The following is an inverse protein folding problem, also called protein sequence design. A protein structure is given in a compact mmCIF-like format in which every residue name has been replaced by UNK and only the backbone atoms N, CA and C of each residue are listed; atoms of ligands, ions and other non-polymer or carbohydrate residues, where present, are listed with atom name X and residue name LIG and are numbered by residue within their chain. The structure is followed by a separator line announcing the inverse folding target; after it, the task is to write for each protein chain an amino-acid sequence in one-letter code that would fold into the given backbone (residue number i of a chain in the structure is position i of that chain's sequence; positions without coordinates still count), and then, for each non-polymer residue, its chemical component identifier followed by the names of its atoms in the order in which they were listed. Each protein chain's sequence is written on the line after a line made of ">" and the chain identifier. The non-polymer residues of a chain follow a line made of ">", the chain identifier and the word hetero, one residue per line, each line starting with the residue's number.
data_IF_021919288218
#
_entry.id   IF_021919288218
#
_cell.length_a   1.000
_cell.length_b   1.000
_cell.length_c   1.000
_cell.angle_alpha   90.00
_cell.angle_beta   90.00
_cell.angle_gamma   90.00
#
_symmetry.space_group_name_H-M   'P 1'
#
loop_
_entity.id
_entity.type
_entity.pdbx_description
1 polymer ?
#
# COMPACT_ATOMS: atom_id res chain seq x y z
N UNK A 1 -16.46 52.45 37.86
CA UNK A 1 -17.11 52.82 39.34
C UNK A 1 -18.19 51.62 39.28
N UNK A 2 -18.60 50.84 39.92
CA UNK A 2 -20.19 49.96 40.97
C UNK A 2 -19.76 48.86 39.43
N UNK A 3 -20.08 47.70 39.74
CA UNK A 3 -19.99 47.10 40.90
C UNK A 3 -22.18 46.97 41.87
N UNK A 4 -22.32 45.66 41.71
CA UNK A 4 -23.44 45.23 42.68
C UNK A 4 -24.26 43.79 41.33
N UNK A 5 -23.99 42.87 41.76
CA UNK A 5 -24.83 41.86 42.48
C UNK A 5 -26.22 42.35 42.54
N UNK A 6 -27.17 40.54 42.51
CA UNK A 6 -27.06 39.69 42.98
C UNK A 6 -28.47 38.79 42.63
N UNK A 7 -28.37 37.51 43.84
CA UNK A 7 -29.63 36.50 44.08
C UNK A 7 -30.39 35.94 42.91
N UNK A 8 -30.90 34.76 42.73
CA UNK A 8 -30.62 33.49 43.49
C UNK A 8 -31.43 32.49 44.02
N UNK A 9 -32.36 31.15 43.63
CA UNK A 9 -33.11 30.49 44.05
C UNK A 9 -34.25 30.60 44.24
N UNK A 10 -35.42 29.81 44.46
CA UNK A 10 -35.43 28.15 44.31
C UNK A 10 -36.53 27.76 43.66
N UNK A 11 -36.44 26.53 42.48
CA UNK A 11 -36.84 25.47 42.90
C UNK A 11 -38.52 25.09 42.69
N UNK A 12 -38.99 23.58 42.74
CA UNK A 12 -40.10 23.07 42.60
C UNK A 12 -41.10 22.84 41.55
N UNK A 13 -41.62 21.66 40.76
CA UNK A 13 -41.26 19.98 41.18
C UNK A 13 -42.26 19.68 40.08
N UNK A 14 -41.67 18.24 39.72
CA UNK A 14 -42.40 16.81 38.66
C UNK A 14 -43.13 17.57 37.72
N UNK A 15 -43.74 16.77 36.52
CA UNK A 15 -43.49 14.94 36.44
C UNK A 15 -42.67 14.08 35.47
N UNK A 16 -42.75 13.22 35.35
CA UNK A 16 -42.61 11.90 34.41
C UNK A 16 -43.72 12.20 32.95
N UNK A 17 -43.78 11.78 32.22
CA UNK A 17 -43.95 10.51 31.59
C UNK A 17 -43.10 10.08 30.24
N UNK A 18 -43.62 8.73 29.99
CA UNK A 18 -42.17 8.41 29.21
C UNK A 18 -43.25 6.93 28.18
N UNK A 19 -42.90 7.53 26.80
CA UNK A 19 -43.74 6.41 25.76
C UNK A 19 -43.02 6.44 25.11
N UNK A 20 -42.90 4.60 24.27
CA UNK A 20 -42.27 4.28 23.27
C UNK A 20 -43.09 4.64 21.82
N UNK A 21 -42.78 4.45 21.05
CA UNK A 21 -43.48 4.49 19.73
C UNK A 21 -42.69 3.37 19.18
N UNK A 22 -43.31 2.26 18.84
CA UNK A 22 -43.20 1.02 18.85
C UNK A 22 -43.72 0.24 17.27
N UNK A 23 -43.16 -0.44 16.44
CA UNK A 23 -43.39 -0.74 15.29
C UNK A 23 -45.17 -1.03 15.04
N UNK A 24 -45.80 -0.58 13.86
CA UNK A 24 -47.24 -1.80 13.55
C UNK A 24 -47.09 -2.78 12.41
N UNK A 25 -48.16 -3.69 12.83
CA UNK A 25 -48.07 -5.05 12.74
C UNK A 25 -48.75 -5.54 10.83
N UNK A 26 -48.39 -6.48 10.44
CA UNK A 26 -49.20 -7.10 9.24
C UNK A 26 -50.50 -7.30 9.68
N UNK A 27 -51.15 -7.76 8.30
CA UNK A 27 -51.99 -9.62 8.45
C UNK A 27 -51.95 -10.36 7.59
N UNK A 28 -51.37 -11.04 7.62
CA UNK A 28 -52.11 -12.89 7.42
C UNK A 28 -51.95 -13.33 6.14
N UNK A 29 -51.20 -14.28 5.41
CA UNK A 29 -51.72 -15.78 4.89
C UNK A 29 -50.63 -16.45 3.99
N UNK A 30 -50.37 -17.91 3.95
CA UNK A 30 -50.94 -18.83 5.41
C UNK A 30 -50.55 -20.38 4.56
N UNK A 31 -50.15 -21.00 5.92
CA UNK A 31 -49.85 -22.40 5.54
C UNK A 31 -49.17 -23.60 4.35
N UNK A 32 -48.63 -24.39 4.59
CA UNK A 32 -48.28 -25.23 3.96
C UNK A 32 -46.40 -25.51 4.30
N UNK A 33 -46.60 -27.13 4.52
CA UNK A 33 -45.28 -27.64 5.44
C UNK A 33 -45.02 -29.36 4.87
N UNK A 34 -43.49 -29.13 5.42
CA UNK A 34 -43.13 -30.57 5.15
C UNK A 34 -43.02 -31.52 3.61
N UNK A 35 -42.16 -32.62 3.83
CA UNK A 35 -41.15 -32.40 3.57
C UNK A 35 -39.79 -32.97 2.83
N UNK A 36 -38.76 -33.29 3.35
CA UNK A 36 -37.18 -34.21 2.63
C UNK A 36 -36.45 -33.21 1.06
N UNK A 37 -35.48 -34.14 1.46
CA UNK A 37 -34.38 -34.12 0.18
C UNK A 37 -34.58 -34.00 -1.07
N UNK A 38 -34.45 -33.11 -1.85
CA UNK A 38 -34.42 -32.84 -3.49
C UNK A 38 -33.26 -31.35 -3.17
N UNK A 39 -32.26 -32.04 -4.30
CA UNK A 39 -31.00 -31.20 -4.14
C UNK A 39 -31.04 -30.05 -5.52
N UNK A 40 -31.61 -29.04 -5.16
CA UNK A 40 -31.99 -28.03 -6.27
C UNK A 40 -30.44 -27.54 -6.63
N UNK A 41 -29.79 -27.49 -7.38
CA UNK A 41 -28.63 -26.85 -8.19
C UNK A 41 -28.87 -25.76 -9.10
N UNK A 42 -29.16 -24.33 -8.67
CA UNK A 42 -29.29 -23.47 -9.14
C UNK A 42 -28.79 -22.39 -7.98
N UNK A 43 -27.84 -21.15 -8.56
CA UNK A 43 -27.66 -19.63 -7.77
C UNK A 43 -26.22 -19.63 -7.05
N UNK A 44 -25.32 -20.70 -7.66
CA UNK A 44 -24.35 -20.32 -8.55
C UNK A 44 -24.08 -19.89 -9.58
N UNK A 45 -24.94 -17.89 -9.31
CA UNK A 45 -23.96 -17.15 -10.33
C UNK A 45 -23.29 -16.21 -9.76
N UNK A 46 -22.04 -15.75 -10.29
CA UNK A 46 -21.07 -15.40 -9.90
C UNK A 46 -21.97 -13.22 -9.52
N UNK A 47 -21.69 -12.43 -8.57
CA UNK A 47 -21.98 -11.41 -8.86
C UNK A 47 -20.71 -10.68 -9.26
N UNK A 48 -21.10 -9.85 -10.05
CA UNK A 48 -19.88 -9.15 -11.06
C UNK A 48 -18.80 -8.81 -10.37
N UNK A 49 -17.49 -9.40 -10.64
CA UNK A 49 -16.55 -9.01 -9.85
C UNK A 49 -15.56 -7.44 -10.34
N UNK A 50 -14.91 -6.82 -9.90
CA UNK A 50 -14.79 -5.06 -10.54
C UNK A 50 -13.96 -5.55 -11.15
N UNK A 51 -14.49 -4.80 -12.55
CA UNK A 51 -13.66 -4.81 -13.79
C UNK A 51 -12.48 -3.83 -13.96
N UNK A 52 -11.30 -4.31 -13.38
CA UNK A 52 -10.12 -3.92 -13.03
C UNK A 52 -9.68 -3.59 -14.48
N UNK A 53 -9.55 -2.67 -15.33
CA UNK A 53 -9.54 -2.63 -16.47
C UNK A 53 -7.85 -2.56 -16.90
N UNK A 54 -7.45 -3.40 -17.75
CA UNK A 54 -5.57 -3.50 -17.71
C UNK A 54 -5.44 -2.26 -18.89
N UNK A 55 -4.78 -0.98 -18.23
CA UNK A 55 -4.25 -0.63 -19.40
C UNK A 55 -3.14 -0.61 -19.84
N UNK A 56 -3.09 -1.63 -20.42
CA UNK A 56 -1.86 -2.04 -21.67
C UNK A 56 -0.28 -2.21 -21.37
N UNK A 57 0.01 -2.21 -20.09
CA UNK A 57 1.56 -2.32 -19.85
C UNK A 57 1.82 -3.85 -19.79
N UNK A 58 3.06 -3.72 -20.10
CA UNK A 58 3.76 -5.51 -19.91
C UNK A 58 3.93 -5.81 -18.36
N UNK A 59 3.07 -6.28 -17.60
CA UNK A 59 3.18 -7.72 -17.75
C UNK A 59 4.69 -7.80 -17.25
N UNK A 60 5.23 -8.79 -15.94
CA UNK A 60 6.68 -8.89 -15.60
C UNK A 60 6.39 -10.72 -15.07
N UNK A 61 7.15 -11.65 -15.73
CA UNK A 61 7.50 -12.89 -15.36
C UNK A 61 9.06 -13.86 -15.32
N UNK A 62 9.96 -12.61 -15.45
CA UNK A 62 11.21 -13.12 -15.24
C UNK A 62 11.37 -14.08 -14.37
N UNK A 63 12.02 -14.78 -14.19
CA UNK A 63 12.77 -15.65 -12.83
C UNK A 63 14.29 -15.99 -13.00
N UNK A 64 14.82 -15.43 -11.96
CA UNK A 64 14.49 -14.15 -11.17
C UNK A 64 14.45 -12.74 -11.57
N UNK A 65 13.64 -12.17 -11.61
CA UNK A 65 12.89 -10.35 -11.46
C UNK A 65 14.38 -9.65 -11.06
N UNK A 66 15.50 -8.98 -11.66
CA UNK A 66 15.96 -8.14 -11.35
C UNK A 66 15.48 -7.01 -11.11
N UNK A 67 15.51 -6.65 -9.90
CA UNK A 67 15.15 -5.27 -8.74
C UNK A 67 16.31 -4.50 -8.89
N UNK A 68 15.81 -3.24 -9.55
CA UNK A 68 16.82 -2.10 -9.65
C UNK A 68 16.33 -1.23 -8.37
N UNK A 69 17.53 -0.11 -7.49
CA UNK A 69 16.46 0.41 -6.50
C UNK A 69 17.54 2.03 -7.40
N UNK A 70 16.78 2.80 -6.88
CA UNK A 70 17.03 4.24 -7.03
C UNK A 70 16.88 4.96 -5.80
N UNK A 71 18.01 5.12 -4.93
CA UNK A 71 17.69 6.07 -3.81
C UNK A 71 17.57 7.57 -4.05
N UNK A 72 16.13 8.15 -4.06
CA UNK A 72 16.05 9.48 -4.17
C UNK A 72 16.40 10.40 -2.57
N UNK A 73 16.78 11.25 -3.10
CA UNK A 73 17.36 12.35 -1.69
C UNK A 73 18.11 11.84 -0.66
N UNK A 74 18.28 13.02 0.15
CA UNK A 74 19.19 12.30 1.01
C UNK A 74 19.01 11.31 2.83
N UNK A 75 19.16 10.07 1.63
CA UNK A 75 18.85 8.79 3.02
C UNK A 75 19.67 8.91 4.10
N UNK A 76 19.38 8.39 5.22
CA UNK A 76 20.29 7.34 6.30
C UNK A 76 20.53 6.21 6.08
N UNK A 77 22.00 5.90 6.20
CA UNK A 77 22.15 4.04 6.01
C UNK A 77 21.08 3.72 6.85
N UNK A 78 20.83 3.76 8.19
CA UNK A 78 19.99 2.79 9.31
C UNK A 78 18.70 2.81 8.68
N UNK A 79 18.23 3.76 7.66
CA UNK A 79 17.07 3.98 7.13
C UNK A 79 16.85 2.82 5.77
N UNK A 80 17.89 2.22 4.87
CA UNK A 80 18.26 2.28 3.62
C UNK A 80 18.33 0.51 4.32
N UNK A 81 19.20 0.15 5.10
CA UNK A 81 19.71 -1.33 5.50
C UNK A 81 18.16 -2.27 5.79
N UNK A 82 17.33 -1.87 6.74
CA UNK A 82 16.02 -2.23 6.48
C UNK A 82 15.14 -2.62 5.13
N UNK A 83 15.18 -1.81 4.08
CA UNK A 83 14.62 -1.86 3.46
C UNK A 83 15.51 -2.68 2.07
N UNK A 84 16.93 -2.72 2.09
CA UNK A 84 17.56 -3.85 1.28
C UNK A 84 17.69 -5.28 2.45
N UNK A 85 17.46 -5.36 3.12
CA UNK A 85 17.40 -6.76 4.22
C UNK A 85 15.80 -7.52 4.09
N UNK A 86 14.45 -6.97 3.69
CA UNK A 86 13.46 -7.08 3.24
C UNK A 86 13.66 -7.64 2.06
N UNK A 87 14.41 -6.82 0.95
CA UNK A 87 14.21 -7.28 -0.88
C UNK A 87 15.27 -8.40 -0.84
N UNK A 88 16.01 -8.33 0.27
CA UNK A 88 16.60 -9.68 -0.08
C UNK A 88 16.11 -10.71 0.74
N UNK A 89 15.84 -10.49 1.41
CA UNK A 89 14.85 -12.00 2.35
C UNK A 89 13.71 -12.23 1.69
N UNK A 90 13.01 -11.79 0.37
CA UNK A 90 12.12 -12.35 -0.50
C UNK A 90 12.24 -13.27 -1.27
N UNK A 91 13.63 -13.93 -1.35
CA UNK A 91 14.34 -15.13 -2.01
C UNK A 91 15.48 -15.72 -1.02
N UNK A 92 15.49 -15.71 -0.14
CA UNK A 92 16.37 -16.13 0.74
C UNK A 92 15.89 -17.81 0.63
N UNK A 93 17.09 -18.70 0.52
CA UNK A 93 16.73 -20.15 0.02
C UNK A 93 16.47 -21.35 1.38
N UNK A 94 17.11 -20.41 2.80
CA UNK A 94 16.51 -21.11 3.82
C UNK A 94 16.58 -20.53 5.01
N UNK A 95 15.39 -19.67 5.14
CA UNK A 95 14.93 -19.00 6.13
C UNK A 95 14.03 -19.47 6.97
N UNK A 96 13.69 -19.33 8.37
CA UNK A 96 13.33 -19.39 9.58
C UNK A 96 11.83 -18.93 9.25
N UNK A 97 11.24 -20.02 9.60
CA UNK A 97 9.98 -19.74 9.38
C UNK A 97 8.99 -19.62 10.82
N UNK A 98 7.83 -18.29 10.85
CA UNK A 98 7.60 -17.51 9.08
C UNK A 98 8.38 -16.62 8.94
N UNK A 99 8.75 -16.55 7.46
CA UNK A 99 9.43 -15.60 6.55
C UNK A 99 9.14 -14.74 5.72
N UNK A 100 9.70 -13.65 4.90
CA UNK A 100 9.14 -12.80 4.33
C UNK A 100 9.38 -13.66 2.99
N UNK A 101 9.86 -14.94 2.82
CA UNK A 101 9.59 -16.04 1.81
C UNK A 101 8.54 -16.77 1.87
N UNK A 102 8.26 -17.02 2.59
CA UNK A 102 6.59 -17.79 2.76
C UNK A 102 6.02 -16.59 3.11
N UNK A 103 5.96 -15.69 3.26
CA UNK A 103 4.47 -14.82 3.02
C UNK A 103 4.96 -14.20 1.33
N UNK A 104 6.25 -14.03 0.59
CA UNK A 104 5.84 -13.78 -0.68
C UNK A 104 5.49 -14.89 -1.65
N UNK A 105 5.67 -16.35 -1.27
CA UNK A 105 5.43 -17.65 -2.16
C UNK A 105 3.79 -17.37 -2.17
N UNK A 106 3.33 -17.23 -0.89
CA UNK A 106 1.94 -17.00 -0.75
C UNK A 106 1.32 -15.52 -1.38
N UNK A 107 1.85 -14.68 -1.24
CA UNK A 107 1.48 -13.41 -1.96
C UNK A 107 1.63 -13.81 -4.10
N UNK A 108 2.65 -14.51 -4.27
CA UNK A 108 2.62 -14.65 -5.81
C UNK A 108 1.65 -15.57 -6.07
N UNK A 109 1.19 -16.37 -4.89
CA UNK A 109 -0.45 -17.51 -5.49
C UNK A 109 -1.54 -16.48 -6.28
N UNK A 110 -1.39 -15.15 -5.66
CA UNK A 110 -2.56 -14.01 -5.93
C UNK A 110 -1.90 -13.32 -7.50
N UNK A 111 -2.06 -13.92 -8.46
CA UNK A 111 -1.67 -13.63 -9.70
C UNK A 111 -3.03 -12.77 -10.18
N UNK A 112 -2.62 -11.89 -11.53
CA UNK A 112 -3.56 -11.29 -12.03
C UNK A 112 -4.68 -12.17 -13.30
N UNK A 113 -5.43 -11.38 -13.88
CA UNK A 113 -6.40 -11.35 -14.92
C UNK A 113 -5.60 -12.38 -15.71
N UNK A 114 -4.03 -12.75 -15.87
CA UNK A 114 -3.87 -13.31 -16.66
C UNK A 114 -3.32 -15.12 -16.46
N UNK A 115 -3.96 -14.81 -15.12
CA UNK A 115 -3.28 -16.62 -14.56
C UNK A 115 -1.77 -16.67 -14.42
N UNK A 116 -1.05 -16.08 -14.84
CA UNK A 116 0.30 -15.91 -14.77
C UNK A 116 1.10 -15.71 -13.12
N UNK A 117 1.30 -16.68 -12.66
CA UNK A 117 1.93 -16.61 -11.08
C UNK A 117 3.07 -15.24 -11.05
N UNK A 118 3.12 -14.44 -10.43
CA UNK A 118 4.03 -13.19 -10.03
C UNK A 118 5.77 -14.28 -9.75
N UNK A 119 6.20 -13.92 -10.02
CA UNK A 119 7.85 -15.02 -9.59
C UNK A 119 8.26 -15.01 -8.26
N UNK A 120 8.58 -16.22 -8.08
CA UNK A 120 8.88 -16.50 -6.29
C UNK A 120 10.13 -15.79 -6.27
N UNK A 121 11.10 -15.63 -6.96
CA UNK A 121 12.11 -15.26 -7.09
C UNK A 121 12.53 -13.76 -7.61
N UNK A 122 13.15 -13.21 -6.57
CA UNK A 122 13.78 -11.18 -6.65
C UNK A 122 15.45 -11.39 -6.90
N UNK A 123 15.89 -10.22 -6.94
CA UNK A 123 17.26 -10.56 -7.06
C UNK A 123 17.54 -9.12 -7.48
N UNK A 124 18.21 -8.42 -6.09
CA UNK A 124 18.50 -7.11 -5.76
C UNK A 124 19.73 -6.83 -7.42
N UNK A 125 19.39 -6.04 -8.49
CA UNK A 125 20.69 -6.45 -9.06
C UNK A 125 21.37 -5.27 -9.35
N UNK A 126 21.35 -4.16 -8.62
CA UNK A 126 21.75 -2.79 -9.00
C UNK A 126 20.95 -1.50 -8.01
N UNK A 127 21.83 -0.64 -7.79
CA UNK A 127 21.55 0.06 -6.55
C UNK A 127 22.36 1.65 -7.46
N UNK A 128 21.49 2.74 -7.53
CA UNK A 128 22.01 4.14 -7.82
C UNK A 128 21.11 4.73 -6.76
N UNK A 129 21.84 6.15 -6.32
CA UNK A 129 21.77 7.13 -5.35
C UNK A 129 21.69 8.51 -5.90
N UNK A 130 20.74 9.54 -6.06
CA UNK A 130 20.68 10.63 -6.38
C UNK A 130 20.25 11.47 -5.28
N UNK A 131 21.57 11.72 -4.47
CA UNK A 131 21.51 12.11 -2.39
C UNK A 131 21.48 13.72 -2.78
N UNK A 132 21.40 13.86 -3.89
CA UNK A 132 21.69 15.43 -4.32
C UNK A 132 20.03 16.28 -4.16
N UNK A 133 18.81 15.13 -4.79
CA UNK A 133 17.53 15.46 -4.97
C UNK A 133 17.10 15.96 -6.81
N UNK A 134 18.29 16.11 -7.30
CA UNK A 134 18.04 16.91 -9.15
C UNK A 134 17.10 17.54 -8.89
N UNK A 135 15.97 16.97 -9.09
CA UNK A 135 14.70 17.96 -9.65
C UNK A 135 13.92 18.34 -7.92
N UNK A 136 14.47 18.54 -6.94
CA UNK A 136 13.92 19.19 -5.86
C UNK A 136 13.48 18.50 -4.88
N UNK A 137 12.64 18.83 -4.00
CA UNK A 137 12.00 17.94 -2.77
C UNK A 137 10.47 17.97 -3.08
N UNK A 138 9.88 18.29 -3.86
CA UNK A 138 8.77 18.41 -4.65
C UNK A 138 8.49 17.79 -6.07
N UNK A 139 8.09 16.44 -6.35
CA UNK A 139 7.72 16.18 -7.47
C UNK A 139 6.85 15.52 -8.14
N UNK A 140 6.13 15.64 -9.30
CA UNK A 140 5.11 15.20 -9.76
C UNK A 140 5.21 13.60 -10.13
N UNK A 141 4.59 12.65 -10.38
CA UNK A 141 4.95 11.43 -10.76
C UNK A 141 5.34 10.80 -12.43
N UNK A 142 5.38 12.09 -12.94
CA UNK A 142 6.34 12.08 -14.16
C UNK A 142 7.68 12.40 -13.62
N UNK A 143 7.70 13.17 -12.71
CA UNK A 143 9.47 13.53 -12.37
C UNK A 143 9.95 12.28 -11.86
N UNK A 144 9.44 11.04 -11.47
CA UNK A 144 9.52 10.08 -10.82
C UNK A 144 10.54 9.19 -12.43
N UNK A 145 9.72 9.82 -13.00
CA UNK A 145 10.24 8.54 -14.56
C UNK A 145 11.30 9.93 -14.79
N UNK A 146 11.38 10.71 -14.96
CA UNK A 146 12.75 11.94 -15.15
C UNK A 146 13.71 11.41 -14.27
N UNK A 147 13.54 10.83 -13.04
CA UNK A 147 14.48 10.78 -12.20
C UNK A 147 15.41 9.26 -12.63
N UNK A 148 14.12 8.04 -13.00
CA UNK A 148 14.67 7.36 -13.53
C UNK A 148 15.52 7.18 -14.87
N UNK A 149 14.82 8.11 -15.62
CA UNK A 149 15.56 8.42 -17.07
C UNK A 149 16.96 9.12 -17.05
N UNK A 150 17.18 9.92 -15.97
CA UNK A 150 18.58 10.33 -15.62
C UNK A 150 19.54 9.40 -14.85
N UNK A 151 19.11 8.41 -13.96
CA UNK A 151 19.80 7.40 -13.41
C UNK A 151 20.11 6.69 -15.00
N UNK A 152 19.61 5.96 -15.93
CA UNK A 152 19.80 5.20 -16.77
C UNK A 152 20.30 6.10 -17.87
N UNK A 153 20.24 7.67 -17.88
CA UNK A 153 20.97 8.23 -19.06
C UNK A 153 22.58 8.43 -18.48
N UNK A 154 22.60 8.25 -17.16
CA UNK A 154 24.12 8.37 -16.59
C UNK A 154 24.64 6.84 -16.60
N UNK A 155 23.94 5.37 -16.72
CA UNK A 155 24.21 4.57 -16.74
C UNK A 155 24.86 4.20 -15.08
N UNK A 156 24.23 4.98 -14.48
CA UNK A 156 24.13 4.22 -12.95
C UNK A 156 23.47 3.16 -12.59
N UNK A 157 22.40 3.00 -13.83
CA UNK A 157 21.25 1.97 -13.46
C UNK A 157 21.24 1.40 -15.29
N UNK A 158 21.39 0.04 -15.31
CA UNK A 158 20.99 -0.19 -16.85
C UNK A 158 19.59 -0.30 -17.69
N UNK A 159 19.59 0.05 -18.66
CA UNK A 159 18.01 -0.26 -19.42
C UNK A 159 17.63 -1.53 -19.78
N UNK A 160 17.27 -2.03 -18.46
CA UNK A 160 17.10 -3.93 -18.52
C UNK A 160 15.55 -4.02 -18.71
N UNK A 161 15.03 -4.14 -20.34
CA UNK A 161 13.82 -4.77 -20.83
C UNK A 161 13.41 -5.96 -20.33
N UNK A 162 14.23 -6.67 -20.51
CA UNK A 162 14.24 -8.16 -20.13
C UNK A 162 14.39 -8.92 -18.90
N UNK A 163 13.43 -8.65 -17.63
CA UNK A 163 13.25 -9.03 -16.29
C UNK A 163 13.99 -7.96 -15.87
N UNK A 164 13.68 -7.01 -15.76
CA UNK A 164 14.40 -5.86 -14.72
C UNK A 164 13.03 -4.91 -14.33
N UNK A 165 13.01 -5.12 -13.12
CA UNK A 165 11.97 -3.63 -12.81
C UNK A 165 12.64 -2.73 -11.63
N UNK A 166 11.76 -1.90 -11.34
CA UNK A 166 12.76 -0.32 -10.65
C UNK A 166 12.00 -0.16 -10.06
N UNK A 167 12.25 0.03 -8.72
CA UNK A 167 12.13 1.02 -7.08
C UNK A 167 12.69 2.19 -6.53
N UNK A 168 12.07 3.10 -7.13
CA UNK A 168 12.35 4.91 -6.88
C UNK A 168 12.10 5.03 -4.97
N UNK A 169 12.76 4.89 -4.08
CA UNK A 169 12.58 5.18 -3.01
C UNK A 169 13.01 6.52 -2.70
N UNK A 170 12.05 7.66 -2.25
CA UNK A 170 12.41 8.52 -1.85
C UNK A 170 12.79 9.24 -0.38
N UNK A 171 13.21 9.78 0.03
CA UNK A 171 14.15 9.70 1.34
C UNK A 171 12.72 10.57 2.40
N UNK A 172 13.07 10.64 3.41
CA UNK A 172 12.49 11.56 4.11
C UNK A 172 12.59 13.45 3.96
N UNK A 173 11.68 14.15 3.84
CA UNK A 173 10.92 15.27 3.44
C UNK A 173 10.61 15.43 1.88
N UNK A 174 11.10 14.37 1.28
CA UNK A 174 10.43 14.70 -0.26
C UNK A 174 9.02 14.63 -0.33
N UNK A 175 8.61 14.98 -1.35
CA UNK A 175 6.74 14.83 -1.41
C UNK A 175 6.51 14.63 -2.95
N UNK A 176 5.88 13.77 -3.05
CA UNK A 176 5.00 13.12 -4.22
C UNK A 176 4.24 13.57 -4.34
N UNK A 177 3.65 14.04 -5.73
CA UNK A 177 2.07 14.26 -5.89
C UNK A 177 1.56 13.08 -5.01
N UNK A 178 0.01 13.49 -4.87
CA UNK A 178 -0.85 12.93 -4.21
C UNK A 178 -0.42 11.50 -2.99
N UNK A 179 0.98 11.73 -2.47
CA UNK A 179 1.18 11.48 -1.68
C UNK A 179 0.62 11.93 0.16
N UNK A 180 0.21 10.77 0.95
CA UNK A 180 -0.24 11.06 1.94
C UNK A 180 -2.14 11.41 1.45
N UNK A 181 -2.15 11.43 1.25
CA UNK A 181 -3.30 11.93 0.43
C UNK A 181 -4.64 10.53 0.15
N UNK A 182 -3.87 9.93 -1.19
CA UNK A 182 -4.09 9.13 -1.93
C UNK A 182 -3.25 7.83 -2.32
N UNK A 183 -2.20 7.74 -2.08
CA UNK A 183 -1.37 7.28 -2.12
C UNK A 183 0.09 7.09 -0.81
N UNK A 184 0.62 5.70 -1.16
CA UNK A 184 1.81 5.66 0.39
C UNK A 184 3.15 5.16 -1.01
N UNK A 185 2.80 4.73 -2.15
CA UNK A 185 3.64 4.23 -3.47
C UNK A 185 2.79 4.06 -4.53
N UNK A 186 3.51 3.49 -5.52
CA UNK A 186 2.52 3.13 -6.84
C UNK A 186 3.33 2.46 -7.53
N UNK A 187 2.88 1.63 -8.55
CA UNK A 187 3.89 1.43 -10.07
C UNK A 187 3.18 1.92 -10.92
N UNK A 188 4.02 1.65 -12.28
CA UNK A 188 3.50 2.11 -13.42
C UNK A 188 4.59 1.69 -14.56
N UNK A 189 4.26 2.38 -15.96
CA UNK A 189 5.61 1.84 -16.46
C UNK A 189 6.51 3.41 -17.38
N UNK A 190 7.12 3.46 -17.73
CA UNK A 190 8.03 4.30 -17.95
C UNK A 190 7.58 5.04 -19.49
N UNK A 191 7.37 5.86 -20.20
CA UNK A 191 7.46 6.40 -21.65
C UNK A 191 8.21 6.16 -22.96
N UNK A 192 8.91 5.25 -23.42
CA UNK A 192 9.54 5.11 -24.56
C UNK A 192 10.11 6.46 -24.51
N UNK A 193 8.82 7.50 -25.25
CA UNK A 193 9.55 9.27 -25.26
C UNK A 193 10.33 9.92 -24.23
N UNK A 194 10.68 9.03 -23.48
CA UNK A 194 11.05 9.57 -21.83
C UNK A 194 12.51 9.65 -21.68
N UNK A 195 12.08 7.67 -21.64
CA UNK A 195 13.23 7.21 -20.94
C UNK A 195 14.25 6.08 -22.17
N UNK A 196 13.24 6.15 -23.55
CA UNK A 196 14.15 5.63 -24.22
C UNK A 196 13.19 3.96 -24.51
N UNK A 197 13.23 3.94 -23.08
CA UNK A 197 12.42 2.22 -23.18
C UNK A 197 11.17 2.34 -22.31
N UNK A 198 9.89 1.28 -22.27
CA UNK A 198 9.19 0.60 -21.69
C UNK A 198 10.01 0.03 -20.34
N UNK A 199 9.54 0.60 -19.32
CA UNK A 199 10.32 0.24 -18.16
C UNK A 199 9.46 -0.43 -17.17
N UNK A 200 9.19 -1.18 -16.20
CA UNK A 200 8.40 -1.18 -14.93
C UNK A 200 8.87 -0.82 -13.86
N UNK A 201 8.43 0.20 -12.88
CA UNK A 201 8.63 1.09 -11.89
C UNK A 201 7.71 0.60 -11.09
N UNK A 202 8.45 0.83 -9.41
CA UNK A 202 7.47 1.37 -8.61
C UNK A 202 8.17 2.66 -7.58
N UNK A 203 7.45 3.15 -7.31
CA UNK A 203 7.67 4.37 -6.11
C UNK A 203 7.07 4.18 -4.64
N UNK A 204 7.95 4.25 -3.77
CA UNK A 204 7.75 4.23 -2.80
C UNK A 204 7.59 5.78 -1.68
N UNK A 205 7.16 6.64 -0.70
CA UNK A 205 7.42 7.51 -0.24
C UNK A 205 7.89 7.13 1.27
N UNK A 206 8.87 8.05 2.11
CA UNK A 206 8.66 7.76 3.67
C UNK A 206 7.98 8.40 3.75
N UNK A 207 7.11 7.87 4.82
CA UNK A 207 5.84 8.64 5.88
C UNK A 207 6.20 9.07 7.20
N UNK A 208 7.09 8.43 7.87
CA UNK A 208 7.30 9.08 9.23
C UNK A 208 7.13 9.96 9.51
N UNK A 209 7.92 11.35 8.99
CA UNK A 209 7.61 12.64 9.07
C UNK A 209 6.56 13.58 9.12
N UNK A 210 5.53 13.03 8.15
CA UNK A 210 4.41 13.64 7.89
C UNK A 210 2.66 13.19 7.67
N UNK A 211 3.06 11.60 7.57
CA UNK A 211 1.78 10.71 7.34
C UNK A 211 2.02 9.29 8.03
N UNK A 212 2.74 9.22 8.88
CA UNK A 212 2.97 7.95 9.30
C UNK A 212 1.42 7.13 10.11
N UNK A 213 0.31 7.94 10.08
CA UNK A 213 -0.86 7.35 10.75
C UNK A 213 -1.51 7.16 9.45
N UNK A 214 -1.42 7.56 8.12
CA UNK A 214 -2.29 7.39 6.83
C UNK A 214 -1.35 5.88 6.57
N UNK A 215 0.46 5.82 6.10
CA UNK A 215 1.18 5.28 5.41
C UNK A 215 2.35 4.59 6.37
N UNK A 216 2.08 4.05 7.79
CA UNK A 216 2.86 3.19 8.32
C UNK A 216 2.35 2.02 9.16
N UNK A 217 0.81 2.28 8.62
CA UNK A 217 0.16 0.96 9.66
C UNK A 217 1.23 -0.38 9.86
N UNK A 218 0.92 -1.31 10.82
CA UNK A 218 0.16 -0.93 11.90
C UNK A 218 1.48 -0.41 12.90
N UNK A 219 2.46 0.65 12.76
CA UNK A 219 3.67 0.85 13.71
C UNK A 219 2.81 1.88 13.74
N UNK A 220 2.09 2.96 13.05
CA UNK A 220 1.83 3.82 13.42
C UNK A 220 -0.49 3.94 12.89
N UNK A 221 -1.10 4.27 14.00
CA UNK A 221 -2.61 3.75 13.89
C UNK A 221 -3.51 5.66 13.67
N UNK A 222 -4.32 5.66 12.34
CA UNK A 222 -4.97 6.89 12.21
C UNK A 222 -6.04 7.43 13.74
N UNK A 223 -5.73 8.88 13.49
CA UNK A 223 -6.43 9.01 15.46
C UNK A 223 -7.39 8.73 15.45
N UNK A 224 -8.49 8.07 14.69
CA UNK A 224 -9.82 7.45 14.74
C UNK A 224 -10.05 6.01 15.74
N UNK A 225 -8.13 5.45 15.28
CA UNK A 225 -8.75 4.11 15.97
C UNK A 225 -8.04 4.28 17.34
N UNK A 226 -6.99 4.62 17.52
CA UNK A 226 -6.61 5.58 18.89
C UNK A 226 -7.28 5.84 20.06
N UNK A 227 -8.69 6.84 19.10
CA UNK A 227 -9.24 7.29 20.21
C UNK A 227 -10.45 6.65 20.43
N UNK A 228 -10.18 5.22 20.26
CA UNK A 228 -11.57 4.09 20.35
C UNK A 228 -11.02 3.33 21.57
N UNK A 229 -9.71 3.67 22.48
CA UNK A 229 -8.93 3.13 23.73
C UNK A 229 -8.63 1.43 23.54
N UNK A 230 -9.14 0.95 22.50
CA UNK A 230 -8.86 -0.27 22.52
C UNK A 230 -7.72 -0.97 21.33
N UNK A 231 -6.92 -0.05 20.86
CA UNK A 231 -6.13 -0.61 19.99
C UNK A 231 -4.26 0.45 20.11
N UNK A 232 -3.30 -0.36 20.26
CA UNK A 232 -2.30 0.63 20.37
C UNK A 232 -1.12 0.48 18.89
N UNK A 233 -0.61 1.27 18.64
CA UNK A 233 0.02 0.82 17.64
C UNK A 233 1.25 -0.17 17.41
N UNK A 234 1.54 -1.06 16.59
CA UNK A 234 2.71 -1.90 17.52
C UNK A 234 4.05 -1.41 16.94
N UNK A 235 5.05 -1.89 18.13
CA UNK A 235 6.26 -1.62 17.50
C UNK A 235 7.07 -2.03 16.49
N UNK A 236 7.34 -0.79 16.22
CA UNK A 236 8.66 -0.63 14.34
C UNK A 236 9.44 -1.88 14.89
N UNK A 237 9.90 -2.85 14.10
CA UNK A 237 10.69 -3.84 14.19
C UNK A 237 12.36 -3.31 13.72
N UNK A 238 12.12 -2.31 13.02
CA UNK A 238 13.22 -1.44 12.74
C UNK A 238 13.75 -0.60 13.44
N UNK A 239 12.44 0.07 14.60
CA UNK A 239 12.66 1.12 15.87
C UNK A 239 12.25 2.61 14.59
N UNK A 240 11.95 2.83 13.37
CA UNK A 240 11.31 3.63 12.48
C UNK A 240 10.07 3.35 12.18
N UNK A 241 9.03 4.05 12.34
CA UNK A 241 7.89 3.58 11.82
C UNK A 241 7.66 4.00 10.05
N UNK A 242 8.15 4.72 9.57
CA UNK A 242 8.20 5.48 8.29
C UNK A 242 9.31 4.07 7.35
N UNK A 243 9.80 4.00 7.93
CA UNK A 243 10.66 2.70 7.32
C UNK A 243 9.83 1.57 7.31
N UNK A 244 9.95 0.72 8.17
CA UNK A 244 8.45 0.07 8.61
C UNK A 244 7.39 -0.24 7.82
N UNK A 245 6.78 1.44 7.90
CA UNK A 245 5.61 1.31 7.14
C UNK A 245 5.72 1.42 5.23
N UNK A 246 7.13 1.68 4.52
CA UNK A 246 7.66 1.27 3.51
C UNK A 246 7.70 0.13 3.42
N UNK A 247 8.34 -0.61 4.22
CA UNK A 247 8.71 -2.62 3.54
C UNK A 247 7.21 -3.29 3.46
N UNK A 248 5.92 -2.35 4.01
CA UNK A 248 4.44 -2.66 3.53
C UNK A 248 4.38 -2.43 2.39
N UNK A 249 4.57 -1.15 2.10
CA UNK A 249 4.16 -0.34 0.59
C UNK A 249 4.78 -1.25 -0.38
N UNK A 250 6.31 -1.62 0.13
CA UNK A 250 7.31 -2.33 -0.96
C UNK A 250 7.06 -3.70 -1.58
N UNK A 251 6.27 -3.92 0.07
CA UNK A 251 5.45 -5.45 -0.66
C UNK A 251 4.24 -5.75 -1.32
N UNK A 252 3.61 -4.54 -1.23
CA UNK A 252 1.98 -4.19 -2.23
C UNK A 252 2.54 -3.50 -3.38
N UNK A 253 3.63 -2.82 -3.20
CA UNK A 253 3.56 -2.46 -4.76
C UNK A 253 4.36 -3.51 -6.37
N UNK A 254 5.37 -4.12 -5.38
CA UNK A 254 6.29 -5.59 -5.99
C UNK A 254 5.15 -6.37 -6.31
N UNK A 255 4.34 -6.90 -5.48
CA UNK A 255 3.22 -7.77 -5.70
C UNK A 255 2.15 -7.23 -6.61
N UNK A 256 2.01 -6.13 -6.51
CA UNK A 256 1.19 -5.84 -7.73
C UNK A 256 1.51 -5.10 -9.18
N UNK A 257 3.17 -5.37 -9.29
CA UNK A 257 3.59 -4.99 -10.64
C UNK A 257 2.89 -6.14 -11.83
N UNK A 258 2.74 -5.65 -13.05
CA UNK A 258 2.14 -6.78 -14.25
C UNK A 258 3.02 -7.35 -14.50
N UNK A 259 2.47 -8.39 -15.58
CA UNK A 259 3.23 -9.94 -17.02
C UNK A 259 4.34 -10.22 -18.02
N UNK A 260 5.81 -10.92 -18.16
CA UNK A 260 6.39 -10.50 -19.22
C UNK A 260 6.07 -11.47 -20.48
N UNK A 261 5.95 -11.07 -21.35
CA UNK A 261 6.10 -11.58 -22.42
C UNK A 261 6.21 -10.93 -23.91
N UNK A 262 7.53 -11.82 -24.25
CA UNK A 262 8.19 -11.42 -26.05
C UNK A 262 7.49 -11.09 -27.11
#
# INVERSE_FOLDING_TARGET
>A
MALAAGVFYLLFVSSLLLTTMAATPYPHGGHGGDPLLGASKKYEGSSDLVDLRYHMGPVLTAAPLRLYVLWYGRWDPTHQSPLRDFLLSISDPSPPHPSVADWWATAALYGDQTLANVTRRVALAGEATDASASLGASLTRLDIQRVLAAAVAAGDLPADTRGGAYLVLTAPGVNVQDFCRAVCGFHYFTFPSLVGHTLPYAWVGHSGGRCADVCAYPFALPSYMSRRGGVAALRPPNGDAGVDGMVSVIGHELRSSPPTRS
#
